data_IF_542791967909
#
_entry.id   IF_542791967909
#
_cell.length_a   1.000
_cell.length_b   1.000
_cell.length_c   1.000
_cell.angle_alpha   90.00
_cell.angle_beta   90.00
_cell.angle_gamma   90.00
#
_symmetry.space_group_name_H-M   'P 1'
#
loop_
_entity.id
_entity.type
_entity.pdbx_description
1 polymer ?
#
# COMPACT_ATOMS: atom_id res chain seq x y z
N UNK A 1 -49.65 1.80 -48.76
CA UNK A 1 -50.46 1.08 -49.68
C UNK A 1 -49.76 0.46 -50.72
N UNK A 2 -49.68 -0.82 -51.01
CA UNK A 2 -51.20 -1.48 -50.32
C UNK A 2 -50.98 -3.35 -50.50
N UNK A 3 -51.21 -4.24 -49.53
CA UNK A 3 -52.17 -4.89 -49.38
C UNK A 3 -51.85 -6.48 -50.19
N UNK A 4 -51.88 -7.06 -49.97
CA UNK A 4 -52.77 -8.24 -49.55
C UNK A 4 -53.15 -8.70 -50.92
N UNK A 5 -52.94 -10.53 -51.38
CA UNK A 5 -53.64 -11.80 -50.06
C UNK A 5 -53.72 -13.02 -51.03
N UNK A 6 -53.49 -14.07 -50.51
CA UNK A 6 -54.10 -15.52 -50.62
C UNK A 6 -53.82 -16.28 -51.98
N UNK A 7 -54.40 -17.68 -51.91
CA UNK A 7 -54.85 -18.88 -51.15
C UNK A 7 -53.86 -20.44 -51.12
N UNK A 8 -53.72 -20.79 -50.62
CA UNK A 8 -54.67 -22.19 -50.05
C UNK A 8 -55.19 -23.03 -50.56
N UNK A 9 -54.71 -24.50 -50.29
CA UNK A 9 -55.50 -25.72 -50.07
C UNK A 9 -55.48 -26.41 -51.03
N UNK A 10 -55.53 -27.79 -51.92
CA UNK A 10 -55.73 -28.76 -51.09
C UNK A 10 -55.29 -30.27 -51.50
N UNK A 11 -55.22 -31.27 -50.70
CA UNK A 11 -55.80 -32.80 -50.55
C UNK A 11 -56.38 -33.06 -51.97
N UNK A 12 -55.50 -34.43 -52.64
CA UNK A 12 -55.75 -35.95 -51.99
C UNK A 12 -55.53 -36.91 -52.98
N UNK A 13 -55.08 -38.25 -52.98
CA UNK A 13 -54.87 -39.47 -53.13
C UNK A 13 -54.15 -40.50 -52.97
N UNK A 14 -54.55 -41.40 -52.61
CA UNK A 14 -54.32 -42.97 -52.21
C UNK A 14 -54.46 -43.92 -53.39
N UNK A 15 -54.86 -45.14 -53.10
CA UNK A 15 -53.96 -46.10 -52.08
C UNK A 15 -53.95 -47.65 -52.26
N UNK A 16 -53.28 -48.33 -51.43
CA UNK A 16 -53.51 -49.81 -51.47
C UNK A 16 -52.56 -50.86 -51.76
N UNK A 17 -52.11 -51.76 -50.74
CA UNK A 17 -51.46 -52.72 -51.12
C UNK A 17 -50.89 -53.55 -49.80
N UNK A 18 -51.65 -54.47 -49.22
CA UNK A 18 -51.25 -55.09 -48.09
C UNK A 18 -50.05 -56.32 -48.23
N UNK A 19 -49.92 -56.85 -46.73
CA UNK A 19 -49.34 -58.33 -46.22
C UNK A 19 -47.53 -58.21 -46.60
N UNK A 20 -46.95 -58.23 -45.62
CA UNK A 20 -47.12 -59.82 -44.84
C UNK A 20 -45.55 -58.93 -43.31
N UNK A 21 -45.88 -59.41 -42.38
CA UNK A 21 -45.06 -59.97 -41.57
C UNK A 21 -44.35 -61.27 -41.21
N UNK A 22 -42.67 -61.44 -41.11
CA UNK A 22 -42.90 -62.19 -39.75
C UNK A 22 -41.82 -61.68 -38.98
N UNK A 23 -41.38 -62.69 -38.09
CA UNK A 23 -41.14 -62.27 -36.18
C UNK A 23 -39.56 -62.87 -36.48
N UNK A 24 -38.99 -61.55 -35.83
CA UNK A 24 -38.42 -61.85 -34.48
C UNK A 24 -36.68 -62.22 -34.84
N UNK A 25 -35.90 -61.85 -33.79
CA UNK A 25 -35.76 -61.55 -32.41
C UNK A 25 -34.42 -60.12 -32.54
N UNK A 26 -35.06 -58.96 -32.18
CA UNK A 26 -34.59 -57.60 -31.93
C UNK A 26 -33.39 -57.99 -30.73
N UNK A 27 -31.96 -57.71 -30.96
CA UNK A 27 -31.08 -57.64 -30.03
C UNK A 27 -31.15 -56.42 -28.97
N UNK A 28 -31.19 -57.01 -27.45
CA UNK A 28 -30.76 -56.25 -26.58
C UNK A 28 -29.98 -55.17 -26.54
N UNK A 29 -30.41 -53.90 -26.77
CA UNK A 29 -30.29 -52.57 -26.61
C UNK A 29 -29.70 -52.08 -25.07
N UNK A 30 -29.04 -52.45 -24.38
CA UNK A 30 -29.02 -51.85 -22.87
C UNK A 30 -28.94 -50.50 -22.97
N UNK A 31 -29.69 -50.20 -21.72
CA UNK A 31 -29.92 -48.63 -21.57
C UNK A 31 -28.65 -48.05 -20.78
N UNK A 32 -28.19 -47.28 -21.35
CA UNK A 32 -26.79 -46.68 -20.73
C UNK A 32 -27.28 -45.39 -20.30
N UNK A 33 -27.96 -45.56 -18.75
CA UNK A 33 -28.52 -44.27 -17.63
C UNK A 33 -26.74 -43.78 -17.52
N UNK A 34 -26.24 -42.91 -18.03
CA UNK A 34 -25.36 -42.07 -16.91
C UNK A 34 -25.98 -41.38 -15.51
N UNK A 35 -24.94 -41.96 -14.33
CA UNK A 35 -25.76 -41.35 -13.39
C UNK A 35 -25.90 -39.20 -13.09
N UNK A 36 -27.28 -39.52 -13.33
CA UNK A 36 -27.18 -38.16 -12.71
C UNK A 36 -27.08 -37.71 -11.60
N UNK A 37 -25.45 -36.67 -11.89
CA UNK A 37 -24.43 -36.38 -10.82
C UNK A 37 -25.97 -35.96 -9.78
N UNK A 38 -26.12 -36.14 -8.58
CA UNK A 38 -26.99 -35.58 -7.85
C UNK A 38 -26.59 -34.37 -7.20
N UNK A 39 -27.52 -33.15 -7.60
CA UNK A 39 -27.25 -31.80 -7.48
C UNK A 39 -27.25 -32.11 -6.08
N UNK A 40 -25.97 -31.66 -5.03
CA UNK A 40 -26.18 -31.36 -3.95
C UNK A 40 -27.04 -30.33 -3.41
N UNK A 41 -28.30 -30.45 -2.40
CA UNK A 41 -28.75 -29.42 -1.83
C UNK A 41 -28.07 -28.26 -1.66
N UNK A 42 -28.55 -26.99 -2.25
CA UNK A 42 -28.44 -25.71 -2.51
C UNK A 42 -28.26 -25.43 -0.99
N UNK A 43 -29.32 -25.93 0.01
CA UNK A 43 -29.33 -25.22 1.11
C UNK A 43 -27.92 -25.77 2.21
N UNK A 44 -27.29 -26.76 1.67
CA UNK A 44 -25.78 -27.40 2.27
C UNK A 44 -24.59 -26.49 2.08
N UNK A 45 -24.75 -26.02 0.31
CA UNK A 45 -23.54 -25.58 -0.32
C UNK A 45 -23.85 -23.76 -0.11
N UNK A 46 -24.87 -23.54 0.05
CA UNK A 46 -24.95 -22.01 0.56
C UNK A 46 -24.25 -21.66 1.98
N UNK A 47 -24.63 -22.34 3.07
CA UNK A 47 -23.73 -21.48 4.09
C UNK A 47 -22.07 -21.87 4.40
N UNK A 48 -21.28 -22.94 3.75
CA UNK A 48 -20.61 -23.37 3.58
C UNK A 48 -19.81 -21.63 2.27
N UNK A 49 -20.63 -21.67 1.07
CA UNK A 49 -20.13 -19.98 0.34
C UNK A 49 -20.04 -19.22 1.39
N UNK A 50 -21.69 -18.79 1.93
CA UNK A 50 -21.18 -17.74 2.46
C UNK A 50 -20.24 -17.68 3.93
N UNK A 51 -19.87 -18.76 3.91
CA UNK A 51 -18.88 -18.91 5.43
C UNK A 51 -17.60 -18.50 4.75
N UNK A 52 -17.24 -18.60 3.16
CA UNK A 52 -16.22 -18.61 2.55
C UNK A 52 -15.98 -17.29 2.33
N UNK A 53 -17.03 -16.93 1.95
CA UNK A 53 -16.97 -15.26 1.92
C UNK A 53 -17.34 -14.39 2.88
N UNK A 54 -17.33 -14.73 3.68
CA UNK A 54 -17.14 -14.17 5.38
C UNK A 54 -15.61 -14.32 5.44
N UNK A 55 -14.92 -15.19 5.36
CA UNK A 55 -13.38 -15.45 5.92
C UNK A 55 -12.65 -15.02 4.92
N UNK A 56 -13.12 -14.88 3.46
CA UNK A 56 -12.45 -14.11 2.68
C UNK A 56 -11.87 -12.29 2.51
N UNK A 57 -13.91 -11.95 2.81
CA UNK A 57 -14.00 -10.81 3.38
C UNK A 57 -13.11 -10.00 4.55
N UNK A 58 -13.33 -11.27 5.60
CA UNK A 58 -12.13 -11.18 6.76
C UNK A 58 -10.97 -10.77 6.78
N UNK A 59 -10.23 -11.37 5.47
CA UNK A 59 -9.22 -11.56 5.20
C UNK A 59 -8.54 -10.48 4.39
N UNK A 60 -9.49 -10.03 3.59
CA UNK A 60 -9.36 -9.16 2.55
C UNK A 60 -9.68 -7.63 3.60
N UNK A 61 -10.38 -7.52 4.93
CA UNK A 61 -10.38 -6.35 5.37
C UNK A 61 -9.25 -6.22 7.08
N UNK A 62 -8.70 -7.62 6.76
CA UNK A 62 -8.27 -7.39 8.10
C UNK A 62 -6.55 -7.34 7.44
N UNK A 63 -6.60 -7.29 6.02
CA UNK A 63 -4.75 -7.58 5.45
C UNK A 63 -4.79 -6.67 4.13
N UNK A 64 -5.85 -6.00 3.66
CA UNK A 64 -5.73 -5.96 2.01
C UNK A 64 -6.02 -4.20 2.44
N UNK A 65 -6.93 -3.66 2.86
CA UNK A 65 -7.56 -2.50 2.63
C UNK A 65 -8.30 -2.09 3.23
N UNK A 66 -8.13 -0.69 4.13
CA UNK A 66 -9.01 0.31 5.04
C UNK A 66 -9.29 1.56 4.39
N UNK A 67 -10.72 2.12 4.38
CA UNK A 67 -11.14 3.25 4.09
C UNK A 67 -11.14 4.27 5.15
N UNK A 68 -10.31 5.55 4.73
CA UNK A 68 -10.13 6.29 5.70
C UNK A 68 -10.86 7.75 5.25
N UNK A 69 -12.04 8.53 5.79
CA UNK A 69 -12.62 10.02 5.81
C UNK A 69 -11.17 11.21 5.82
N UNK A 70 -11.15 12.01 5.19
CA UNK A 70 -10.57 13.45 5.10
C UNK A 70 -11.31 14.28 5.87
N UNK A 71 -10.90 14.77 7.03
CA UNK A 71 -11.72 15.81 8.09
C UNK A 71 -11.46 17.27 7.43
N UNK A 72 -10.24 17.06 7.42
CA UNK A 72 -9.22 18.23 7.42
C UNK A 72 -9.29 19.13 6.02
N UNK A 73 -8.61 20.25 6.03
CA UNK A 73 -8.03 20.78 4.73
C UNK A 73 -5.96 20.74 4.25
N UNK A 74 -5.25 20.20 5.21
CA UNK A 74 -4.07 20.28 4.94
C UNK A 74 -3.31 19.29 3.48
N UNK A 75 -4.36 18.22 3.05
CA UNK A 75 -4.16 18.21 2.04
C UNK A 75 -5.10 18.76 0.73
N UNK A 76 -5.56 20.04 1.24
CA UNK A 76 -6.29 20.27 -0.18
C UNK A 76 -5.03 20.47 -1.55
N UNK A 77 -6.06 20.31 -3.01
CA UNK A 77 -5.49 20.12 -4.37
C UNK A 77 -5.32 18.90 -4.24
N UNK A 78 -4.64 17.61 -3.73
CA UNK A 78 -4.89 16.56 -3.78
C UNK A 78 -5.87 15.61 -2.92
N UNK A 79 -6.38 16.26 -2.29
CA UNK A 79 -7.46 15.74 -1.00
C UNK A 79 -8.16 16.55 -0.28
N UNK A 80 -9.85 16.68 -0.49
CA UNK A 80 -10.42 17.61 0.24
C UNK A 80 -10.97 16.97 1.29
N UNK A 81 -11.69 17.98 2.65
CA UNK A 81 -12.39 17.62 2.86
C UNK A 81 -13.72 16.60 2.51
N UNK A 82 -13.87 15.94 3.16
CA UNK A 82 -14.94 14.72 2.95
C UNK A 82 -14.79 13.85 1.81
N UNK A 83 -13.25 13.69 1.41
CA UNK A 83 -13.14 12.44 0.71
C UNK A 83 -12.92 11.47 1.71
N UNK A 84 -13.00 10.09 0.69
CA UNK A 84 -12.69 8.61 1.15
C UNK A 84 -11.78 8.41 0.49
N UNK A 85 -10.46 8.14 1.30
CA UNK A 85 -9.98 7.06 0.35
C UNK A 85 -9.49 5.67 0.80
N UNK A 86 -9.01 5.02 -0.03
CA UNK A 86 -8.34 3.69 0.06
C UNK A 86 -6.93 3.41 0.40
N UNK A 87 -6.50 2.80 1.69
CA UNK A 87 -5.60 2.80 2.12
C UNK A 87 -4.62 1.49 2.62
N UNK A 88 -3.95 0.87 1.58
CA UNK A 88 -3.32 -0.22 0.86
C UNK A 88 -2.45 -0.70 2.80
N UNK A 89 -2.66 -1.76 3.22
CA UNK A 89 -1.83 -2.32 4.51
C UNK A 89 -0.89 -3.16 3.98
N UNK A 90 -0.64 -3.49 2.92
CA UNK A 90 0.07 -4.47 2.49
C UNK A 90 1.33 -4.40 2.30
N UNK A 91 1.75 -2.79 1.85
CA UNK A 91 2.96 -2.69 2.50
C UNK A 91 4.01 -2.68 2.77
N UNK A 92 3.91 -2.54 4.42
CA UNK A 92 4.61 -3.03 5.54
C UNK A 92 4.52 -4.20 6.04
N UNK A 93 3.49 -4.98 5.66
CA UNK A 93 4.08 -6.90 5.74
C UNK A 93 4.74 -7.07 4.85
N UNK A 94 5.27 -6.69 4.19
CA UNK A 94 6.45 -6.94 2.79
C UNK A 94 7.52 -6.47 3.23
N UNK A 95 7.68 -5.93 4.41
CA UNK A 95 8.82 -4.97 4.41
C UNK A 95 9.17 -4.02 3.54
N UNK A 96 8.29 -3.68 2.41
CA UNK A 96 8.12 -2.66 1.77
C UNK A 96 8.24 -1.51 3.09
N UNK A 97 9.31 -0.38 2.23
CA UNK A 97 9.02 0.93 3.59
C UNK A 97 8.67 2.06 2.17
N UNK A 98 7.69 3.01 3.17
CA UNK A 98 6.94 4.36 2.28
C UNK A 98 8.06 4.95 1.29
N UNK A 99 7.85 4.89 0.17
CA UNK A 99 8.85 6.06 -0.71
C UNK A 99 8.36 7.44 -0.82
N UNK A 100 9.43 8.02 -1.10
CA UNK A 100 8.88 9.72 -1.62
C UNK A 100 8.20 9.91 -2.77
N UNK A 101 7.42 10.78 -2.23
CA UNK A 101 6.30 11.40 -2.82
C UNK A 101 5.03 10.55 -2.64
N UNK A 102 5.16 9.29 -2.27
CA UNK A 102 3.84 8.29 -1.70
C UNK A 102 3.22 10.01 -0.49
N UNK A 103 1.28 9.06 -0.62
CA UNK A 103 0.55 10.03 0.51
C UNK A 103 0.68 8.83 1.76
N UNK A 104 0.85 8.81 3.07
CA UNK A 104 0.28 7.68 4.21
C UNK A 104 -0.69 8.38 5.12
N UNK A 105 -0.79 7.26 5.37
CA UNK A 105 -2.08 7.85 6.82
C UNK A 105 -1.09 7.22 7.87
N UNK A 106 -0.64 7.96 8.92
CA UNK A 106 0.08 7.11 10.50
C UNK A 106 -0.69 8.11 11.39
N UNK A 107 0.02 7.06 12.52
CA UNK A 107 -0.39 7.31 13.56
C UNK A 107 0.05 8.59 14.24
N UNK A 108 -0.32 9.49 14.79
CA UNK A 108 0.35 10.53 15.75
C UNK A 108 1.71 10.52 16.25
N UNK A 109 2.76 10.68 16.15
CA UNK A 109 4.40 10.36 16.67
C UNK A 109 4.38 11.25 18.21
N UNK A 110 3.97 12.66 18.14
CA UNK A 110 3.91 12.80 19.38
C UNK A 110 2.98 14.07 19.55
N UNK A 111 1.62 13.40 19.64
CA UNK A 111 0.57 14.50 20.27
C UNK A 111 0.28 15.51 19.08
N UNK A 112 0.86 15.92 17.75
CA UNK A 112 0.64 16.72 16.92
C UNK A 112 -0.83 17.48 16.93
N UNK A 113 -1.84 16.52 17.38
CA UNK A 113 -2.90 17.33 17.49
C UNK A 113 -3.75 17.78 19.34
N UNK A 114 -3.04 17.98 19.80
CA UNK A 114 -3.09 18.13 20.95
C UNK A 114 -4.45 19.23 20.89
N UNK A 115 -5.41 19.22 21.54
CA UNK A 115 -6.49 20.02 21.49
C UNK A 115 -7.89 19.59 20.82
N UNK A 116 -7.66 18.57 20.19
CA UNK A 116 -8.68 17.90 18.64
C UNK A 116 -9.18 17.08 18.96
N UNK A 117 -10.66 16.80 20.13
CA UNK A 117 -11.18 15.74 20.48
C UNK A 117 -11.62 14.96 19.54
N UNK A 118 -10.79 13.67 19.52
CA UNK A 118 -11.71 12.57 18.50
C UNK A 118 -12.73 12.36 19.44
N UNK A 119 -14.07 12.00 18.28
CA UNK A 119 -15.38 11.98 18.61
C UNK A 119 -15.51 9.86 18.81
N UNK A 120 -15.05 9.66 20.20
CA UNK A 120 -15.59 8.58 20.37
C UNK A 120 -16.59 7.59 19.65
N UNK A 121 -16.12 6.43 19.23
CA UNK A 121 -17.54 5.81 18.09
C UNK A 121 -18.65 5.42 18.81
N UNK A 122 -19.56 5.14 18.84
CA UNK A 122 -20.56 4.50 19.88
C UNK A 122 -20.70 2.66 18.71
N UNK A 123 -21.28 2.03 19.68
CA UNK A 123 -21.02 0.20 18.99
C UNK A 123 -21.63 -0.09 17.53
N UNK A 124 -22.52 1.01 17.37
CA UNK A 124 -23.13 0.52 15.79
C UNK A 124 -21.84 1.17 15.15
N UNK A 125 -21.82 2.24 15.28
CA UNK A 125 -20.23 3.14 14.17
C UNK A 125 -18.97 2.19 14.37
N UNK A 126 -18.43 1.30 15.48
CA UNK A 126 -17.86 0.57 15.90
C UNK A 126 -17.80 -0.66 14.46
N UNK A 127 -19.09 -0.99 14.51
CA UNK A 127 -19.17 -1.87 13.88
C UNK A 127 -19.74 -1.98 12.55
N UNK A 128 -19.68 -0.93 12.07
CA UNK A 128 -20.11 -0.08 10.75
C UNK A 128 -18.28 -0.28 9.93
N UNK A 129 -17.17 0.88 10.85
CA UNK A 129 -15.69 0.69 10.42
C UNK A 129 -15.55 -0.23 10.29
N UNK A 130 -15.76 -1.43 11.67
CA UNK A 130 -15.63 -2.71 11.26
C UNK A 130 -16.05 -3.73 10.18
N UNK A 131 -17.15 -3.20 9.49
CA UNK A 131 -17.93 -3.24 8.24
C UNK A 131 -16.88 -2.91 7.00
N UNK A 132 -16.60 -2.03 7.31
CA UNK A 132 -15.63 -0.98 5.68
C UNK A 132 -16.71 -0.40 5.77
N UNK A 133 -18.05 -0.13 5.65
CA UNK A 133 -18.93 0.39 5.84
C UNK A 133 -18.85 1.79 6.18
N UNK A 134 -18.55 2.41 7.03
CA UNK A 134 -18.42 3.78 7.42
C UNK A 134 -16.26 3.97 7.56
N UNK A 135 -15.90 5.17 7.90
CA UNK A 135 -14.59 5.67 7.96
C UNK A 135 -14.09 5.09 9.77
N UNK A 136 -13.02 4.73 9.91
CA UNK A 136 -12.68 4.82 11.19
C UNK A 136 -12.77 6.02 12.04
N UNK A 137 -13.60 6.75 12.81
CA UNK A 137 -13.73 7.99 13.52
C UNK A 137 -12.83 8.21 14.81
N UNK A 138 -12.13 7.25 15.86
CA UNK A 138 -11.43 7.18 16.62
C UNK A 138 -10.22 6.65 16.69
N UNK A 139 -9.52 7.09 15.71
CA UNK A 139 -7.84 7.08 15.51
C UNK A 139 -7.55 8.15 15.16
N UNK A 140 -6.49 8.58 15.96
CA UNK A 140 -5.62 9.21 16.06
C UNK A 140 -4.67 10.01 14.63
N UNK A 141 -5.42 9.74 13.99
CA UNK A 141 -4.63 9.54 12.64
C UNK A 141 -4.50 10.35 11.83
N UNK A 142 -3.35 10.99 10.85
CA UNK A 142 -3.00 12.43 9.90
C UNK A 142 -2.46 11.37 8.98
N UNK A 143 -2.77 12.21 7.29
CA UNK A 143 -2.19 11.74 6.39
C UNK A 143 -1.88 12.75 5.71
N UNK A 144 -0.63 12.86 5.41
CA UNK A 144 0.38 13.92 4.61
C UNK A 144 1.37 13.19 3.18
N UNK A 145 2.09 13.75 2.56
CA UNK A 145 3.21 13.29 1.65
C UNK A 145 4.26 12.77 2.04
N UNK A 146 4.46 12.00 2.22
CA UNK A 146 6.64 11.77 1.95
C UNK A 146 6.90 12.54 1.28
N UNK A 147 7.91 13.64 1.54
CA UNK A 147 8.72 14.27 1.30
C UNK A 147 10.00 13.90 1.06
N UNK A 148 10.97 13.31 2.48
CA UNK A 148 12.24 12.85 2.26
C UNK A 148 12.05 11.33 3.45
N UNK A 149 12.46 10.31 3.06
CA UNK A 149 13.33 8.56 3.27
C UNK A 149 14.33 9.19 4.23
N UNK A 150 14.55 7.99 5.27
CA UNK A 150 15.75 7.63 5.45
C UNK A 150 17.09 8.09 4.63
N UNK A 151 17.85 8.74 5.42
CA UNK A 151 19.18 8.97 4.40
C UNK A 151 19.33 10.66 3.45
N UNK A 152 18.06 11.15 3.47
CA UNK A 152 17.26 12.24 2.54
C UNK A 152 17.68 13.36 3.30
N UNK A 153 18.10 14.38 3.12
CA UNK A 153 18.69 15.89 3.56
C UNK A 153 17.27 16.77 2.71
N UNK A 154 16.37 17.15 3.52
CA UNK A 154 15.70 17.82 2.80
C UNK A 154 15.69 19.34 3.15
N UNK A 155 15.65 19.95 2.43
CA UNK A 155 16.15 21.64 2.61
C UNK A 155 15.13 22.42 1.93
N UNK A 156 14.54 23.50 2.84
CA UNK A 156 14.20 24.73 2.22
C UNK A 156 14.43 26.10 2.74
N UNK A 157 14.82 27.08 1.89
CA UNK A 157 15.00 28.69 1.81
C UNK A 157 14.09 29.60 1.42
N UNK A 158 13.56 30.13 2.57
CA UNK A 158 12.33 31.33 2.15
C UNK A 158 11.46 30.48 1.49
N UNK A 159 11.12 31.29 0.34
CA UNK A 159 9.87 31.05 -0.38
C UNK A 159 10.45 30.42 -1.91
N UNK A 160 11.63 29.74 -1.80
CA UNK A 160 12.17 28.95 -2.58
C UNK A 160 11.65 27.36 -2.85
N UNK A 161 12.24 27.06 -3.82
CA UNK A 161 11.10 25.61 -4.24
C UNK A 161 12.01 24.52 -2.87
N UNK A 162 11.09 23.44 -2.52
CA UNK A 162 11.36 22.75 -1.36
C UNK A 162 13.01 21.59 -2.41
N UNK A 163 13.84 21.57 -1.50
CA UNK A 163 14.61 20.11 -2.32
C UNK A 163 15.17 19.02 -1.30
N UNK A 164 15.36 17.87 -2.06
CA UNK A 164 15.30 16.60 -1.55
C UNK A 164 16.87 16.24 -2.53
N UNK A 165 18.11 16.24 -0.73
CA UNK A 165 19.25 15.88 -1.46
C UNK A 165 19.90 17.26 -2.77
N UNK A 166 19.59 17.67 -2.51
CA UNK A 166 20.00 19.35 -3.32
C UNK A 166 19.40 19.71 -4.55
N UNK A 167 17.78 18.81 -4.73
CA UNK A 167 17.49 18.61 -5.95
C UNK A 167 16.00 19.44 -5.79
N UNK A 168 16.10 20.90 -6.67
CA UNK A 168 14.71 21.32 -6.08
C UNK A 168 13.89 20.19 -6.55
N UNK A 169 12.29 20.28 -6.21
CA UNK A 169 11.44 19.73 -6.81
C UNK A 169 10.22 20.74 -6.97
N UNK A 170 9.80 20.13 -8.40
CA UNK A 170 8.74 20.29 -9.07
C UNK A 170 6.95 19.90 -8.37
N UNK A 171 6.37 21.11 -7.68
CA UNK A 171 5.59 20.28 -7.09
C UNK A 171 4.28 20.83 -7.17
N UNK A 172 3.55 19.91 -8.22
CA UNK A 172 2.14 20.61 -9.15
C UNK A 172 1.11 20.05 -7.99
N UNK A 173 1.49 19.19 -7.26
CA UNK A 173 0.57 19.09 -6.34
C UNK A 173 0.12 19.88 -4.82
N UNK A 174 0.85 20.62 -4.98
CA UNK A 174 1.05 21.86 -3.63
C UNK A 174 -0.17 22.71 -3.65
N UNK A 175 -1.17 23.79 -2.86
CA UNK A 175 -1.96 23.74 -3.07
C UNK A 175 -2.22 25.61 -4.02
N UNK A 176 -2.76 25.56 -5.01
CA UNK A 176 -2.44 26.85 -5.62
C UNK A 176 -2.37 28.01 -5.13
N UNK A 177 -1.10 29.12 -5.01
CA UNK A 177 -0.84 30.08 -4.30
C UNK A 177 -0.18 30.20 -3.43
N UNK A 178 0.26 28.97 -2.75
CA UNK A 178 1.06 28.61 -1.68
C UNK A 178 3.03 28.65 -2.56
N UNK A 179 3.65 28.74 -1.27
CA UNK A 179 4.82 28.38 -1.86
C UNK A 179 5.14 27.01 -1.03
N UNK A 180 6.11 26.31 -2.16
CA UNK A 180 6.60 25.00 -2.16
C UNK A 180 7.02 24.96 -0.35
N UNK A 181 7.64 25.73 0.22
CA UNK A 181 8.34 25.93 1.66
C UNK A 181 7.52 26.54 2.72
N UNK A 182 6.23 26.89 2.07
CA UNK A 182 5.66 28.52 3.31
C UNK A 182 5.81 28.49 4.33
N UNK A 183 6.32 29.78 4.81
CA UNK A 183 6.82 30.21 6.28
C UNK A 183 6.19 29.55 7.19
N UNK A 184 7.64 28.66 7.36
CA UNK A 184 7.86 28.72 8.34
C UNK A 184 8.57 29.39 9.87
N UNK A 185 7.64 29.43 10.87
CA UNK A 185 7.94 31.04 11.50
C UNK A 185 9.80 31.37 11.93
N UNK A 186 10.73 30.05 11.37
CA UNK A 186 12.00 29.90 12.01
C UNK A 186 12.80 29.96 10.51
N UNK A 187 12.02 30.40 9.28
CA UNK A 187 12.72 31.53 7.93
C UNK A 187 13.86 30.28 7.13
N UNK A 188 13.37 29.17 7.32
CA UNK A 188 13.58 27.66 6.61
C UNK A 188 13.76 26.95 7.27
N UNK A 189 14.37 25.37 6.73
CA UNK A 189 14.88 24.72 7.45
C UNK A 189 16.05 23.69 6.40
N UNK A 190 16.59 22.79 7.07
CA UNK A 190 17.68 21.97 6.52
C UNK A 190 17.68 20.92 7.33
N UNK A 191 16.85 19.46 7.53
CA UNK A 191 17.21 18.44 7.98
C UNK A 191 17.79 16.99 7.19
N UNK A 192 18.13 15.96 7.91
CA UNK A 192 18.75 14.78 7.47
C UNK A 192 18.32 13.67 8.03
N UNK A 193 16.85 12.68 7.18
CA UNK A 193 16.11 11.90 8.16
C UNK A 193 16.91 10.90 8.49
N UNK A 194 16.52 10.77 9.56
CA UNK A 194 17.28 9.54 10.69
C UNK A 194 17.17 7.93 9.48
N UNK A 195 17.08 7.02 10.62
CA UNK A 195 16.71 6.11 9.89
C UNK A 195 15.60 5.31 10.55
N UNK A 196 14.91 4.59 9.26
CA UNK A 196 13.46 4.61 10.08
C UNK A 196 12.91 5.75 10.66
N UNK A 197 12.98 6.33 10.46
CA UNK A 197 12.21 7.58 10.08
C UNK A 197 11.55 7.90 8.79
N UNK A 198 10.71 8.91 8.64
CA UNK A 198 10.19 9.74 7.62
C UNK A 198 9.94 11.42 7.89
N UNK A 199 10.16 12.47 6.49
CA UNK A 199 10.08 13.68 6.65
C UNK A 199 8.39 13.68 5.98
N UNK A 200 7.41 14.09 6.54
CA UNK A 200 6.14 14.63 5.80
C UNK A 200 5.73 15.92 5.87
N UNK A 201 4.83 16.14 4.78
CA UNK A 201 4.66 17.30 4.55
C UNK A 201 2.96 17.17 3.86
N UNK A 202 2.28 18.17 4.27
CA UNK A 202 0.58 18.68 3.55
C UNK A 202 0.65 19.52 2.24
N UNK A 203 0.27 18.76 1.26
CA UNK A 203 -0.01 19.66 0.03
C UNK A 203 -0.41 20.73 0.50
N UNK A 204 -1.18 20.49 1.44
CA UNK A 204 -1.69 22.69 1.70
C UNK A 204 -0.79 23.22 2.42
N UNK A 205 0.51 24.19 2.18
CA UNK A 205 1.45 24.18 2.97
C UNK A 205 1.11 25.05 3.89
N UNK A 206 0.13 25.76 4.02
CA UNK A 206 -0.07 27.27 4.70
C UNK A 206 -0.94 26.39 5.57
N UNK A 207 -1.32 25.55 5.62
CA UNK A 207 -2.81 24.63 6.31
C UNK A 207 -2.39 23.61 6.70
N UNK A 208 -0.96 23.56 7.07
CA UNK A 208 -0.54 21.96 7.61
C UNK A 208 0.59 22.28 8.85
N UNK A 209 -0.13 21.72 10.10
CA UNK A 209 0.79 21.40 11.09
C UNK A 209 1.43 20.03 10.43
N UNK A 210 2.79 20.34 10.03
CA UNK A 210 3.28 18.80 9.83
C UNK A 210 4.91 18.75 10.39
N UNK A 211 5.31 17.99 9.95
CA UNK A 211 7.20 17.69 10.28
C UNK A 211 8.06 19.08 10.25
N UNK A 212 7.23 19.91 9.67
CA UNK A 212 8.20 21.44 10.08
C UNK A 212 8.01 22.41 10.76
N UNK A 213 6.71 21.87 11.69
CA UNK A 213 6.36 22.47 12.98
C UNK A 213 6.39 21.70 14.12
N UNK A 214 6.64 20.68 13.92
CA UNK A 214 7.56 19.44 15.04
C UNK A 214 8.29 19.08 15.66
N UNK A 215 9.66 19.98 14.88
CA UNK A 215 10.98 19.84 14.79
C UNK A 215 11.67 20.30 16.45
N UNK A 216 10.84 21.22 17.42
CA UNK A 216 10.72 21.06 18.71
C UNK A 216 10.50 20.27 19.45
N UNK A 217 9.73 19.16 18.99
CA UNK A 217 8.98 17.78 19.60
C UNK A 217 9.91 16.90 20.01
N UNK A 218 9.83 15.62 20.70
CA UNK A 218 10.25 14.70 20.87
C UNK A 218 11.28 13.98 19.67
N UNK A 219 9.91 13.50 18.84
CA UNK A 219 10.67 13.46 17.39
C UNK A 219 11.23 14.08 16.47
N UNK A 220 11.18 15.57 17.09
CA UNK A 220 12.18 16.32 16.01
C UNK A 220 11.22 16.52 14.55
N UNK A 221 10.27 16.27 14.61
CA UNK A 221 9.40 16.68 13.29
C UNK A 221 8.87 15.34 12.62
N UNK A 222 9.83 13.85 12.92
CA UNK A 222 9.77 12.76 12.09
C UNK A 222 8.93 12.10 12.38
N UNK A 223 8.09 11.36 11.32
CA UNK A 223 7.83 10.52 11.76
C UNK A 223 8.33 9.08 11.50
N UNK A 224 7.87 8.04 12.67
CA UNK A 224 8.47 6.71 12.85
C UNK A 224 8.08 5.99 11.36
N UNK A 225 8.78 4.98 11.26
CA UNK A 225 8.27 4.29 10.00
C UNK A 225 7.01 3.19 10.55
N UNK A 226 6.78 2.66 11.44
CA UNK A 226 6.26 1.91 12.47
C UNK A 226 4.97 2.21 12.66
N UNK A 227 4.77 3.56 13.02
CA UNK A 227 3.80 4.14 13.12
C UNK A 227 3.03 4.36 11.93
N UNK A 228 3.43 4.49 10.64
CA UNK A 228 2.59 4.05 9.22
C UNK A 228 1.32 3.10 8.60
N UNK A 229 0.49 3.64 9.11
CA UNK A 229 -0.32 2.56 8.81
C UNK A 229 -0.87 1.76 7.53
N UNK A 230 -0.30 3.01 6.24
CA UNK A 230 -0.47 2.63 5.26
C UNK A 230 -0.15 3.19 4.15
N UNK A 231 -0.45 3.20 2.71
CA UNK A 231 -0.45 4.00 1.83
C UNK A 231 -1.12 4.29 1.11
N UNK A 232 -1.84 5.36 1.07
CA UNK A 232 -3.30 5.86 0.36
C UNK A 232 -3.18 5.71 -1.08
N UNK A 233 -3.95 5.13 -2.01
CA UNK A 233 -3.93 4.33 -3.52
C UNK A 233 -4.90 5.10 -4.24
N UNK A 234 -5.92 5.36 -3.42
CA UNK A 234 -7.33 5.87 -4.46
C UNK A 234 -8.41 7.03 -3.14
N UNK A 235 -8.28 7.39 -4.26
CA UNK A 235 -9.66 8.35 -3.70
C UNK A 235 -11.31 7.72 -3.90
N UNK A 236 -12.08 6.72 -3.14
CA UNK A 236 -13.05 6.15 -3.16
C UNK A 236 -14.61 6.80 -3.47
N UNK A 237 -14.66 8.26 -2.93
CA UNK A 237 -15.85 9.04 -2.61
C UNK A 237 -15.18 10.23 -2.35
N UNK A 238 -16.19 11.00 -3.16
CA UNK A 238 -17.17 11.05 -3.80
C UNK A 238 -17.09 10.60 -5.12
N UNK A 239 -17.76 9.71 -5.89
CA UNK A 239 -17.68 8.86 -6.63
C UNK A 239 -17.68 9.95 -8.12
N UNK A 240 -17.51 11.29 -8.24
CA UNK A 240 -17.11 12.16 -8.80
C UNK A 240 -15.98 12.53 -9.06
N UNK A 241 -15.43 12.50 -7.72
CA UNK A 241 -13.78 12.66 -7.24
C UNK A 241 -13.26 11.49 -7.23
N UNK A 242 -13.86 10.39 -7.76
CA UNK A 242 -12.37 8.91 -8.05
C UNK A 242 -11.38 9.19 -9.08
N UNK A 243 -10.44 9.33 -7.63
CA UNK A 243 -9.43 9.91 -8.55
C UNK A 243 -7.93 8.82 -8.07
N UNK A 244 -6.68 8.00 -8.68
CA UNK A 244 -5.69 7.49 -8.24
C UNK A 244 -4.37 8.34 -7.43
N UNK A 245 -4.10 7.86 -6.74
CA UNK A 245 -2.84 9.22 -5.71
C UNK A 245 -1.77 8.31 -6.31
N UNK A 246 -1.16 8.96 -7.01
CA UNK A 246 0.07 8.06 -7.94
C UNK A 246 1.68 9.28 -7.60
N UNK A 247 2.88 8.57 -8.02
CA UNK A 247 3.92 9.33 -6.92
C UNK A 247 4.51 10.41 -7.66
N UNK A 248 4.47 11.69 -7.44
CA UNK A 248 4.88 12.69 -8.78
C UNK A 248 6.08 12.66 -9.41
N UNK A 249 6.34 12.94 -10.72
CA UNK A 249 7.52 12.42 -11.15
C UNK A 249 8.44 13.25 -10.68
N UNK A 250 8.33 14.16 -10.11
CA UNK A 250 9.34 15.08 -9.57
C UNK A 250 10.67 13.83 -8.29
N UNK A 251 9.80 12.90 -8.01
CA UNK A 251 10.64 12.40 -6.69
C UNK A 251 11.20 11.02 -7.63
N UNK A 252 11.12 10.88 -9.30
CA UNK A 252 11.88 9.91 -9.71
C UNK A 252 13.07 10.43 -10.16
N UNK A 253 13.25 12.33 -10.22
CA UNK A 253 14.41 12.20 -10.68
C UNK A 253 16.10 12.18 -10.80
N UNK A 254 16.30 12.05 -11.62
CA UNK A 254 17.75 11.62 -11.62
C UNK A 254 18.86 12.16 -10.26
N UNK A 255 19.40 11.08 -9.38
CA UNK A 255 20.67 11.95 -8.68
C UNK A 255 19.74 12.35 -7.29
N UNK A 256 18.35 12.16 -7.47
CA UNK A 256 17.63 12.12 -6.20
C UNK A 256 17.86 10.87 -5.25
N UNK A 257 18.15 9.93 -5.18
CA UNK A 257 18.42 9.07 -4.61
C UNK A 257 19.58 8.62 -4.49
N UNK A 258 20.49 9.92 -4.35
CA UNK A 258 22.24 9.98 -3.47
C UNK A 258 22.02 9.55 -2.29
N UNK A 259 21.62 8.67 -1.29
CA UNK A 259 22.25 7.97 -0.39
C UNK A 259 23.63 8.46 -0.30
N UNK A 260 23.90 9.56 0.32
CA UNK A 260 24.89 10.18 1.29
C UNK A 260 25.94 8.59 1.65
N UNK A 261 27.10 8.91 0.83
CA UNK A 261 27.62 7.63 0.79
C UNK A 261 28.59 8.23 1.75
N UNK A 262 27.92 7.15 2.89
CA UNK A 262 28.69 7.00 4.26
C UNK A 262 29.90 6.40 4.00
N UNK A 263 31.34 7.06 4.59
CA UNK A 263 32.32 6.87 4.12
C UNK A 263 32.70 5.51 5.17
N UNK A 264 32.13 4.35 4.20
CA UNK A 264 32.76 3.45 5.21
C UNK A 264 34.43 3.00 4.74
N UNK A 265 35.04 3.80 5.99
CA UNK A 265 36.03 3.40 6.09
C UNK A 265 36.73 2.07 6.22
N UNK A 266 37.24 1.40 4.98
CA UNK A 266 37.54 0.44 5.25
C UNK A 266 38.86 -0.13 6.53
N UNK A 267 38.16 -0.90 7.24
CA UNK A 267 38.55 -1.32 8.16
C UNK A 267 38.61 -2.24 8.55
N UNK A 268 39.34 -3.17 7.78
CA UNK A 268 39.54 -4.43 7.95
C UNK A 268 41.00 -4.95 7.12
N UNK A 269 42.59 -4.38 7.24
CA UNK A 269 43.27 -4.54 7.06
C UNK A 269 44.03 -4.89 8.44
N UNK A 270 44.48 -6.26 8.96
CA UNK A 270 45.17 -6.82 10.24
C UNK A 270 44.84 -7.78 11.24
N UNK A 271 44.04 -8.56 10.66
CA UNK A 271 44.26 -9.75 11.59
C UNK A 271 45.05 -10.58 10.98
N UNK A 272 45.72 -11.80 11.46
CA UNK A 272 46.35 -12.96 11.52
C UNK A 272 47.85 -12.94 10.49
N UNK A 273 49.06 -13.54 10.52
CA UNK A 273 48.86 -14.56 11.72
C UNK A 273 50.25 -13.85 12.70
N UNK A 274 49.48 -14.02 14.06
CA UNK A 274 50.74 -14.11 15.53
C UNK A 274 50.84 -15.47 15.59
N UNK A 275 50.33 -16.05 15.22
CA UNK A 275 49.97 -17.77 15.95
C UNK A 275 51.48 -18.65 14.99
N UNK A 276 52.58 -18.05 13.87
CA UNK A 276 53.26 -18.82 13.06
C UNK A 276 54.72 -18.48 13.53
N UNK A 277 54.99 -17.41 14.45
CA UNK A 277 55.95 -16.27 14.97
C UNK A 277 56.48 -17.29 16.11
N UNK A 278 55.50 -18.25 17.51
CA UNK A 278 56.05 -18.74 17.98
C UNK A 278 56.24 -20.04 18.17
N UNK A 279 56.90 -20.56 16.57
CA UNK A 279 57.08 -21.47 16.48
C UNK A 279 58.59 -21.64 16.10
N UNK A 280 59.48 -20.75 15.37
CA UNK A 280 60.80 -20.26 15.08
C UNK A 280 61.58 -19.91 16.35
N UNK A 281 61.05 -19.44 17.42
CA UNK A 281 62.18 -18.67 18.01
C UNK A 281 62.14 -19.95 19.50
N UNK A 282 61.50 -21.37 19.54
CA UNK A 282 61.61 -22.46 20.63
C UNK A 282 63.02 -23.58 19.76
N UNK A 283 62.85 -23.46 18.46
CA UNK A 283 63.69 -24.25 17.49
C UNK A 283 65.29 -24.32 17.82
N UNK A 284 65.41 -22.78 18.35
CA UNK A 284 66.69 -22.20 18.30
C UNK A 284 67.69 -22.57 19.94
N UNK A 285 66.95 -22.98 20.88
CA UNK A 285 67.42 -23.35 21.88
C UNK A 285 67.30 -25.07 22.07
N UNK A 286 67.62 -25.95 21.42
CA UNK A 286 67.52 -27.41 21.64
C UNK A 286 69.21 -27.62 20.80
N UNK A 287 69.64 -26.94 20.18
CA UNK A 287 70.86 -27.46 19.25
C UNK A 287 72.29 -26.55 19.75
N UNK A 288 72.30 -26.13 21.02
CA UNK A 288 72.94 -25.44 22.00
C UNK A 288 74.18 -26.26 22.54
N UNK A 289 73.56 -27.36 23.51
CA UNK A 289 74.02 -27.94 24.26
C UNK A 289 74.65 -29.84 24.21
N UNK A 290 75.93 -29.83 23.04
CA UNK A 290 76.39 -31.33 23.39
C UNK A 290 77.61 -30.74 22.41
N UNK A 291 78.59 -30.16 23.38
CA UNK A 291 80.05 -30.07 23.55
C UNK A 291 80.54 -30.74 25.01
N UNK A 292 81.53 -31.53 24.77
CA UNK A 292 82.55 -32.19 25.53
C UNK A 292 82.29 -33.30 26.63
N UNK A 293 83.09 -34.35 26.60
CA UNK A 293 83.14 -35.89 26.86
C UNK A 293 83.80 -36.17 25.93
#
# INVERSE_FOLDING_TARGET
MGDVTVDARSEEQGPGGGSEEPAGPTGRRGKSGGPAKAQRPLWKELPLLLGVALVLALLIKTFLVQAFSIPSGSMQNTLQPGDRVLVDKLTPWFGSKPARGEVIVFHDPGNWMEGHPTPEPNALQTALSFIGLMPSAGEKDLIKRVVGVAGDTVECAGTGPLKVNGKPLEEPYVFPGNAACSTNPQGGFKVTVPKDRLWVMGDHREDSQDSRYHQEEAEKGFVPVDDVVGRAVVVAWPVDRWATLSVPATFGQKGIDKAAAAPTAVAFAGAVPLVLMRRRLLSRRVSGGAARG
#
